data_IF_195496490687
#
_entry.id   IF_195496490687
#
_cell.length_a   1.000
_cell.length_b   1.000
_cell.length_c   1.000
_cell.angle_alpha   90.00
_cell.angle_beta   90.00
_cell.angle_gamma   90.00
#
_symmetry.space_group_name_H-M   'P 1'
#
loop_
_entity.id
_entity.type
_entity.pdbx_description
1 polymer ?
#
# COMPACT_ATOMS: atom_id res chain seq x y z
N UNK A 1 -2.59 -4.36 4.48
CA UNK A 1 -1.62 -3.34 3.68
C UNK A 1 -0.70 -4.88 3.84
N UNK A 2 0.07 -5.30 4.85
CA UNK A 2 0.98 -5.92 4.81
C UNK A 2 0.79 -6.92 4.18
N UNK A 3 -0.13 -8.02 3.76
CA UNK A 3 -0.04 -9.16 2.93
C UNK A 3 -0.17 -8.58 1.55
N UNK A 4 -0.59 -7.62 1.09
CA UNK A 4 -0.69 -6.93 -0.14
C UNK A 4 0.74 -6.17 -0.68
N UNK A 5 1.15 -6.03 0.58
CA UNK A 5 2.49 -5.18 0.02
C UNK A 5 3.60 -6.33 0.16
N UNK A 6 3.69 -7.49 0.86
CA UNK A 6 4.37 -8.40 0.92
C UNK A 6 4.58 -9.48 -0.27
N UNK A 7 2.97 -9.56 -0.86
CA UNK A 7 3.02 -10.17 -2.57
C UNK A 7 3.64 -9.05 -3.38
N UNK A 8 3.58 -7.98 -3.30
CA UNK A 8 4.05 -6.79 -4.43
C UNK A 8 5.41 -7.21 -4.40
N UNK A 9 5.87 -6.99 -3.11
CA UNK A 9 7.71 -6.92 -3.08
C UNK A 9 7.98 -8.65 -3.26
N UNK A 10 7.14 -9.65 -3.20
CA UNK A 10 7.42 -10.82 -3.86
C UNK A 10 7.00 -11.26 -4.72
N UNK A 11 6.44 -11.12 -5.81
CA UNK A 11 6.04 -11.06 -6.85
C UNK A 11 6.74 -10.13 -8.13
N UNK A 12 7.32 -8.88 -7.47
CA UNK A 12 8.26 -8.10 -8.03
C UNK A 12 9.74 -8.58 -8.11
N UNK A 13 10.07 -9.37 -7.40
CA UNK A 13 11.28 -10.04 -7.24
C UNK A 13 11.65 -11.32 -8.17
N UNK A 14 10.61 -12.15 -7.67
CA UNK A 14 10.57 -13.33 -8.55
C UNK A 14 10.34 -13.34 -10.01
N UNK A 15 10.43 -12.18 -10.45
CA UNK A 15 10.22 -12.08 -11.75
C UNK A 15 11.46 -11.70 -12.52
N UNK A 16 12.55 -11.69 -12.17
CA UNK A 16 13.43 -12.09 -12.67
C UNK A 16 14.56 -11.16 -11.98
N UNK A 17 15.86 -11.20 -12.30
CA UNK A 17 17.35 -10.62 -11.97
C UNK A 17 17.12 -8.91 -12.20
N UNK A 18 16.21 -8.31 -10.97
CA UNK A 18 15.54 -6.66 -10.88
C UNK A 18 16.57 -6.56 -9.50
N UNK A 19 16.75 -5.44 -9.67
CA UNK A 19 17.89 -4.45 -8.86
C UNK A 19 17.44 -4.07 -7.65
N UNK A 20 17.52 -4.66 -6.86
CA UNK A 20 17.39 -4.03 -5.41
C UNK A 20 16.35 -2.69 -5.10
N UNK A 21 17.14 -2.16 -5.53
CA UNK A 21 17.25 -0.18 -5.50
C UNK A 21 15.67 -0.02 -6.29
N UNK A 22 15.09 -0.68 -7.77
CA UNK A 22 14.29 0.04 -8.19
C UNK A 22 12.96 -0.36 -7.80
N UNK A 23 13.17 -1.69 -6.33
CA UNK A 23 11.59 -1.63 -5.62
C UNK A 23 12.07 -1.26 -4.28
N UNK A 24 12.92 -0.40 -3.96
CA UNK A 24 13.22 0.13 -3.13
C UNK A 24 12.04 0.52 -2.35
N UNK A 25 11.41 1.09 -2.72
CA UNK A 25 9.75 2.49 -1.77
C UNK A 25 8.80 0.77 -1.52
N UNK A 26 8.73 -0.41 -2.29
CA UNK A 26 8.17 -1.33 -1.72
C UNK A 26 8.71 -2.42 -1.03
N UNK A 27 9.77 -2.31 -0.38
CA UNK A 27 10.88 -2.80 0.23
C UNK A 27 10.75 -1.98 1.82
N UNK A 28 10.67 -0.46 1.97
CA UNK A 28 10.38 0.01 2.72
C UNK A 28 9.09 -0.10 3.07
N UNK A 29 8.05 -0.29 2.01
CA UNK A 29 6.81 0.27 2.74
C UNK A 29 6.46 -1.42 3.29
N UNK A 30 6.67 -2.22 2.98
CA UNK A 30 6.35 -3.80 3.57
C UNK A 30 7.46 -3.85 5.21
N UNK A 31 8.52 -2.84 5.01
CA UNK A 31 8.77 -3.24 6.42
C UNK A 31 8.37 -2.39 7.45
N UNK A 32 7.48 -1.13 6.74
CA UNK A 32 7.11 -0.50 7.66
C UNK A 32 5.34 -0.50 7.98
N UNK A 33 4.51 -1.38 6.90
CA UNK A 33 3.93 -1.98 7.40
C UNK A 33 3.49 -3.23 8.62
N UNK A 34 4.64 -4.21 8.54
CA UNK A 34 5.09 -5.17 9.40
C UNK A 34 5.49 -4.78 10.58
N UNK A 35 6.44 -3.54 11.02
CA UNK A 35 6.51 -2.53 12.49
C UNK A 35 5.26 -1.95 12.59
N UNK A 36 4.62 -1.24 11.81
CA UNK A 36 2.94 -1.04 12.35
C UNK A 36 2.23 -2.69 12.88
N UNK A 37 2.45 -3.49 11.99
CA UNK A 37 1.31 -4.58 12.71
C UNK A 37 1.96 -5.05 13.45
N UNK A 38 3.08 -5.41 14.15
CA UNK A 38 3.58 -5.78 15.18
C UNK A 38 3.06 -5.16 16.35
N UNK A 39 3.29 -3.77 15.80
CA UNK A 39 3.05 -2.37 17.26
C UNK A 39 1.91 -2.78 17.60
N UNK A 40 0.71 -3.31 16.04
CA UNK A 40 -0.64 -2.91 16.63
C UNK A 40 -0.68 -4.46 17.64
N UNK A 41 -0.55 -5.13 16.90
CA UNK A 41 -0.94 -6.65 18.00
C UNK A 41 -0.34 -6.64 19.09
N UNK A 42 0.84 -5.82 19.73
CA UNK A 42 1.26 -5.30 21.27
C UNK A 42 0.37 -5.00 21.76
N UNK A 43 -0.29 -3.63 21.22
CA UNK A 43 -0.94 -2.42 21.73
C UNK A 43 -2.73 -2.81 22.06
N UNK A 44 -2.91 -3.67 20.72
CA UNK A 44 -4.17 -3.98 20.49
C UNK A 44 -5.63 -4.76 22.22
N UNK A 45 -5.56 -3.66 22.71
CA UNK A 45 -6.49 -4.08 23.82
C UNK A 45 -8.03 -4.12 23.09
N UNK A 46 -7.98 -5.80 23.64
CA UNK A 46 -9.69 -5.95 23.54
C UNK A 46 -9.84 -7.54 22.56
N UNK A 47 -8.71 -8.07 21.87
CA UNK A 47 -8.85 -8.75 21.24
C UNK A 47 -8.92 -8.59 19.69
N UNK A 48 -8.23 -9.68 19.09
CA UNK A 48 -8.11 -9.17 17.46
C UNK A 48 -9.76 -9.66 16.36
N UNK A 49 -10.59 -8.55 16.25
CA UNK A 49 -11.90 -8.75 15.32
C UNK A 49 -11.72 -8.11 14.21
N UNK A 50 -11.56 -9.12 13.12
CA UNK A 50 -11.75 -8.94 11.56
C UNK A 50 -12.84 -8.26 11.37
N UNK A 51 -12.95 -7.39 11.38
CA UNK A 51 -14.09 -6.50 10.49
C UNK A 51 -14.66 -7.27 8.85
N UNK A 52 -15.65 -7.20 8.18
CA UNK A 52 -16.22 -7.78 7.38
C UNK A 52 -15.25 -7.14 6.14
N UNK A 53 -14.81 -6.56 6.01
CA UNK A 53 -13.87 -5.24 5.07
C UNK A 53 -12.85 -6.22 4.75
N UNK A 54 -12.31 -6.63 6.27
CA UNK A 54 -10.81 -6.69 6.16
C UNK A 54 -10.61 -8.59 5.87
N UNK A 55 -12.04 -9.04 5.80
CA UNK A 55 -12.07 -10.43 5.48
C UNK A 55 -12.47 -10.57 3.97
N UNK A 56 -12.70 -9.81 3.55
CA UNK A 56 -13.31 -9.69 2.40
C UNK A 56 -11.32 -9.51 1.09
N UNK A 57 -10.96 -8.30 1.71
CA UNK A 57 -9.57 -8.20 1.86
C UNK A 57 -8.58 -9.28 1.60
N UNK A 58 -8.32 -10.20 2.75
CA UNK A 58 -7.81 -11.36 3.38
C UNK A 58 -7.81 -12.28 2.17
N UNK A 59 -9.97 -12.54 1.45
CA UNK A 59 -10.19 -13.72 0.78
C UNK A 59 -9.38 -13.09 -0.90
N UNK A 60 -9.46 -11.72 -1.16
CA UNK A 60 -8.88 -11.06 -2.27
C UNK A 60 -7.08 -11.30 -2.33
N UNK A 61 -6.86 -11.26 -1.57
CA UNK A 61 -5.79 -11.84 -0.88
C UNK A 61 -5.12 -13.17 -1.10
N UNK A 62 -5.73 -14.05 -1.03
CA UNK A 62 -5.47 -15.51 -1.26
C UNK A 62 -5.94 -15.64 -2.65
N UNK A 63 -7.06 -15.20 -3.11
CA UNK A 63 -7.09 -15.62 -4.70
C UNK A 63 -6.21 -14.68 -5.44
N UNK A 64 -5.37 -13.74 -4.95
CA UNK A 64 -4.14 -13.36 -6.05
C UNK A 64 -2.76 -14.68 -5.65
N UNK A 65 -2.76 -15.03 -4.10
CA UNK A 65 -2.11 -15.92 -3.96
C UNK A 65 -2.03 -17.34 -4.60
N UNK A 66 -3.39 -17.69 -4.92
CA UNK A 66 -3.99 -18.65 -5.82
C UNK A 66 -3.40 -18.37 -7.15
N UNK A 67 -4.12 -17.88 -7.81
CA UNK A 67 -3.91 -16.86 -8.94
C UNK A 67 -2.51 -17.33 -9.65
N UNK A 68 -1.35 -16.80 -8.31
CA UNK A 68 -0.32 -16.45 -8.74
C UNK A 68 0.53 -17.97 -8.47
N UNK A 69 0.06 -19.22 -8.05
CA UNK A 69 1.06 -19.96 -7.91
C UNK A 69 0.10 -20.64 -9.85
N UNK A 70 -0.95 -20.92 -9.58
CA UNK A 70 -1.79 -21.68 -10.85
C UNK A 70 -1.47 -20.39 -12.43
N UNK A 71 -0.70 -19.59 -12.34
CA UNK A 71 -0.64 -18.65 -13.61
C UNK A 71 0.83 -19.19 -13.92
N UNK A 72 1.71 -18.84 -12.86
CA UNK A 72 3.40 -18.24 -12.89
C UNK A 72 3.74 -17.04 -13.07
N UNK A 73 2.90 -16.00 -13.30
CA UNK A 73 2.76 -15.05 -14.13
C UNK A 73 2.98 -13.48 -12.77
N UNK A 74 4.65 -13.42 -12.87
CA UNK A 74 4.82 -12.57 -11.31
C UNK A 74 4.52 -11.28 -12.03
N UNK A 75 3.87 -10.56 -13.05
CA UNK A 75 3.78 -9.59 -13.78
C UNK A 75 2.31 -9.18 -13.57
N UNK A 76 1.56 -10.06 -13.78
CA UNK A 76 0.27 -10.07 -13.20
C UNK A 76 -0.45 -9.78 -12.08
N UNK A 77 0.52 -10.81 -10.84
CA UNK A 77 0.07 -11.13 -9.72
C UNK A 77 0.84 -9.74 -8.84
N UNK A 78 1.73 -8.81 -9.35
CA UNK A 78 1.90 -7.87 -9.12
C UNK A 78 0.95 -6.69 -9.61
N UNK A 79 0.43 -6.07 -10.56
CA UNK A 79 -0.69 -5.80 -10.50
C UNK A 79 -1.90 -6.13 -10.22
N UNK A 80 -2.31 -7.05 -9.84
CA UNK A 80 -3.14 -7.41 -9.08
C UNK A 80 -3.14 -6.71 -7.23
N UNK A 81 -1.70 -6.86 -7.31
CA UNK A 81 -1.46 -6.75 -5.49
C UNK A 81 -1.43 -5.17 -5.58
N UNK A 82 -1.05 -4.23 -6.58
CA UNK A 82 -1.46 -2.72 -6.86
C UNK A 82 -2.76 -2.35 -6.72
N UNK A 83 -3.55 -3.57 -7.13
CA UNK A 83 -5.47 -2.94 -7.51
C UNK A 83 -5.47 -3.30 -6.27
N UNK A 84 -5.13 -4.45 -4.99
CA UNK A 84 -5.43 -4.64 -4.16
C UNK A 84 -4.88 -3.71 -2.90
N UNK A 85 -3.93 -2.99 -2.80
CA UNK A 85 -3.37 -1.74 -2.57
C UNK A 85 -4.15 -0.65 -2.52
N UNK A 86 -4.44 -0.47 -3.67
CA UNK A 86 -5.75 0.87 -4.05
C UNK A 86 -6.88 0.89 -3.15
N UNK A 87 -7.42 -0.38 -3.07
CA UNK A 87 -8.64 -0.86 -2.07
C UNK A 87 -8.51 -0.46 -0.69
N UNK A 88 -7.30 -1.03 0.08
CA UNK A 88 -6.87 -1.14 1.25
C UNK A 88 -6.96 0.80 1.53
N UNK A 89 -7.05 1.80 0.14
CA UNK A 89 -7.11 3.08 1.06
C UNK A 89 -8.80 3.23 1.33
N UNK A 90 -9.54 2.72 0.80
CA UNK A 90 -11.06 2.91 0.71
C UNK A 90 -11.61 3.13 2.13
N UNK A 91 -10.98 2.11 3.43
CA UNK A 91 -11.67 2.77 4.50
C UNK A 91 -10.44 3.83 4.91
N UNK A 92 -9.61 3.75 4.69
CA UNK A 92 -9.24 5.55 5.32
C UNK A 92 -10.31 6.62 4.59
N UNK A 93 -9.85 6.60 3.25
CA UNK A 93 -11.14 8.13 3.38
C UNK A 93 -12.79 7.98 3.46
N UNK A 94 -12.79 7.03 3.42
CA UNK A 94 -14.48 6.92 4.03
C UNK A 94 -14.34 7.33 5.34
N UNK A 95 -13.46 7.02 6.15
CA UNK A 95 -13.58 7.77 7.83
C UNK A 95 -12.99 9.11 7.58
N UNK A 96 -12.24 9.45 7.19
CA UNK A 96 -12.00 11.02 6.89
C UNK A 96 -13.69 11.52 6.00
N UNK A 97 -14.28 11.15 5.28
CA UNK A 97 -15.72 11.57 4.98
C UNK A 97 -16.88 11.34 5.96
N UNK A 98 -17.16 10.48 6.83
CA UNK A 98 -18.29 10.19 7.82
C UNK A 98 -17.78 10.53 8.76
N UNK A 99 -16.53 11.03 9.46
CA UNK A 99 -16.02 11.86 10.42
C UNK A 99 -15.41 13.38 10.09
N UNK A 100 -15.25 13.07 8.82
CA UNK A 100 -15.18 14.90 8.52
C UNK A 100 -13.73 15.35 9.27
N UNK A 101 -13.09 14.23 9.61
CA UNK A 101 -11.75 15.12 10.22
C UNK A 101 -10.47 13.50 10.19
N UNK A 102 -9.55 13.47 9.69
CA UNK A 102 -8.11 12.84 9.58
C UNK A 102 -8.02 12.37 11.25
N UNK A 103 -7.96 10.98 11.08
CA UNK A 103 -7.49 10.32 12.36
C UNK A 103 -5.74 10.53 12.31
N UNK A 104 -5.08 10.69 11.68
CA UNK A 104 -3.69 10.62 11.37
C UNK A 104 -3.15 11.89 11.35
N UNK A 105 -1.73 12.31 12.11
CA UNK A 105 -1.43 13.80 11.69
C UNK A 105 -0.74 13.71 9.70
N UNK A 106 -1.03 15.12 9.96
CA UNK A 106 -0.86 15.73 8.00
C UNK A 106 0.52 15.35 7.74
N UNK A 107 1.62 15.52 8.76
CA UNK A 107 3.05 15.52 8.53
C UNK A 107 3.09 13.89 7.81
N UNK A 108 2.63 13.03 8.33
CA UNK A 108 3.04 11.65 7.32
C UNK A 108 2.76 11.63 6.66
N UNK A 109 1.43 12.05 5.93
CA UNK A 109 1.56 12.20 4.36
C UNK A 109 2.27 13.01 3.69
N UNK A 110 2.65 14.11 4.18
CA UNK A 110 3.64 14.70 3.82
C UNK A 110 4.85 13.91 3.58
N UNK A 111 5.65 13.43 4.68
CA UNK A 111 6.90 12.24 4.81
C UNK A 111 6.56 11.27 3.75
N UNK A 112 5.30 10.62 3.52
CA UNK A 112 5.10 9.26 2.39
C UNK A 112 5.04 10.38 0.83
N UNK A 113 4.52 11.21 1.03
CA UNK A 113 4.38 12.19 -0.29
C UNK A 113 6.11 12.21 -0.73
N UNK A 114 7.03 12.53 -0.05
CA UNK A 114 7.82 12.84 -0.42
C UNK A 114 9.08 11.87 -0.61
N UNK A 115 8.75 10.55 0.37
CA UNK A 115 9.31 9.61 -0.04
C UNK A 115 9.18 9.19 -1.36
N UNK A 116 7.87 8.78 -1.75
CA UNK A 116 6.93 8.55 -2.72
C UNK A 116 7.72 8.99 -4.17
N UNK A 117 7.78 10.81 -4.10
CA UNK A 117 8.39 11.79 -5.47
C UNK A 117 10.30 10.76 -5.48
N UNK A 118 10.90 10.91 -4.14
CA UNK A 118 12.06 10.32 -4.71
C UNK A 118 12.07 8.51 -4.86
N UNK A 119 11.32 7.79 -4.95
CA UNK A 119 11.24 7.03 -5.48
C UNK A 119 11.13 6.72 -6.82
N UNK A 120 10.49 7.75 -7.56
CA UNK A 120 10.54 7.89 -9.34
C UNK A 120 11.95 7.91 -9.67
N UNK A 121 12.77 8.21 -8.89
CA UNK A 121 14.02 9.09 -9.90
C UNK A 121 15.10 6.83 -9.81
N UNK A 122 14.79 6.18 -9.17
CA UNK A 122 15.50 4.88 -9.46
C UNK A 122 14.56 4.22 -10.10
N UNK A 123 13.49 4.16 -9.97
CA UNK A 123 11.82 3.48 -10.71
C UNK A 123 12.34 3.72 -12.01
N UNK A 124 12.71 4.99 -12.42
CA UNK A 124 12.54 5.49 -13.98
C UNK A 124 14.35 5.22 -14.57
N UNK A 125 15.26 5.46 -13.66
CA UNK A 125 16.27 5.53 -14.45
C UNK A 125 16.58 3.78 -14.33
N UNK A 126 16.22 2.73 -13.74
CA UNK A 126 16.37 1.69 -14.23
C UNK A 126 15.48 0.91 -15.30
N UNK A 127 14.57 1.99 -15.56
CA UNK A 127 13.34 1.36 -17.01
C UNK A 127 12.10 0.02 -16.50
N UNK A 128 12.21 0.09 -14.55
CA UNK A 128 11.18 -1.11 -14.33
C UNK A 128 10.14 -0.45 -14.23
N UNK A 129 9.17 -0.94 -14.97
CA UNK A 129 7.85 -0.35 -14.71
C UNK A 129 7.02 -0.17 -14.38
N UNK A 130 7.23 -1.95 -13.38
CA UNK A 130 6.37 -2.29 -11.94
C UNK A 130 6.69 -1.19 -11.38
N UNK A 131 7.80 -0.90 -10.72
CA UNK A 131 8.39 0.01 -9.83
C UNK A 131 7.55 1.43 -10.30
N UNK A 132 7.55 2.51 -11.19
CA UNK A 132 7.14 3.58 -11.87
C UNK A 132 5.55 2.96 -11.59
N UNK A 133 4.81 1.76 -11.95
CA UNK A 133 3.23 2.02 -11.48
C UNK A 133 2.86 2.16 -10.14
N UNK A 134 4.03 1.35 -9.22
CA UNK A 134 4.12 1.35 -7.72
C UNK A 134 4.15 2.78 -7.09
N UNK A 135 4.91 3.42 -7.83
CA UNK A 135 5.18 4.87 -7.16
C UNK A 135 4.21 5.80 -7.41
N UNK A 136 3.38 5.73 -8.72
CA UNK A 136 2.79 6.32 -9.63
C UNK A 136 1.39 6.17 -8.64
N UNK A 137 0.87 4.80 -8.42
CA UNK A 137 -0.30 4.54 -7.64
C UNK A 137 -0.11 5.04 -6.30
N UNK A 138 1.08 4.87 -5.65
CA UNK A 138 0.93 5.84 -3.85
C UNK A 138 1.12 7.06 -4.41
N UNK A 139 1.48 7.96 -5.20
CA UNK A 139 1.30 8.96 -5.48
C UNK A 139 0.17 9.67 -5.37
N UNK A 140 -0.62 9.08 -6.37
CA UNK A 140 -1.59 9.31 -6.41
C UNK A 140 -2.96 8.67 -5.10
N UNK A 141 -2.16 7.91 -4.52
CA UNK A 141 -3.68 7.72 -3.18
C UNK A 141 -3.38 8.13 -1.99
N UNK A 142 -2.06 8.85 -2.02
CA UNK A 142 -1.59 10.07 -1.17
C UNK A 142 -2.52 11.43 -1.03
N UNK A 143 -2.35 11.81 -2.91
CA UNK A 143 -2.50 12.99 -2.73
C UNK A 143 -3.95 13.15 -2.76
N UNK A 144 -4.96 11.83 -3.01
CA UNK A 144 -6.43 11.85 -2.74
C UNK A 144 -6.23 12.14 -1.42
N UNK A 145 -5.84 11.34 -0.09
CA UNK A 145 -5.85 11.15 1.03
C UNK A 145 -6.09 12.77 1.22
N UNK A 146 -4.56 13.27 1.05
CA UNK A 146 -4.26 14.89 1.53
C UNK A 146 -5.64 15.85 0.99
N UNK A 147 -5.93 15.25 -0.35
CA UNK A 147 -7.24 16.06 -0.90
C UNK A 147 -8.39 16.10 0.25
N UNK A 148 -8.99 15.11 0.38
CA UNK A 148 -9.62 14.77 1.63
C UNK A 148 -9.44 15.35 2.58
N UNK A 149 -8.50 15.54 3.44
CA UNK A 149 -7.67 16.02 5.01
C UNK A 149 -8.19 17.27 4.84
N UNK A 150 -7.71 18.02 3.42
CA UNK A 150 -7.68 19.30 3.37
C UNK A 150 -9.21 19.91 3.34
N UNK A 151 -9.65 19.33 2.31
CA UNK A 151 -11.01 19.88 2.38
C UNK A 151 -12.30 19.37 3.73
N UNK A 152 -11.67 18.74 4.49
CA UNK A 152 -12.66 18.53 5.69
C UNK A 152 -12.12 19.51 7.00
N UNK A 153 -10.77 19.57 6.97
CA UNK A 153 -10.24 20.19 8.15
C UNK A 153 -10.65 21.83 8.09
N UNK A 154 -11.45 22.42 7.45
CA UNK A 154 -11.74 23.80 7.64
C UNK A 154 -13.09 23.50 7.86
N UNK A 155 -14.00 22.76 8.28
CA UNK A 155 -15.36 22.45 8.88
C UNK A 155 -15.44 22.17 10.61
N UNK A 156 -13.99 22.09 11.49
CA UNK A 156 -13.71 22.62 12.74
C UNK A 156 -13.93 23.22 13.29
#
# INVERSE_FOLDING_TARGET
FSVATGLNVFSFFWGGDREWYSGILGICDFALCIIVFLITLKFAYGGFHLKPFECYYLIGAAAIVLFWILSDSSLVTNLLAEGLLVVAYIPTIHNILVERKSSEPVSTWYILLLGTVFSFHPAIAEGEWLSVIYSFRAFVSILLVLGFTFKFRGVA
#
